data_IF_415621236477
#
_entry.id   IF_415621236477
#
_cell.length_a   1.000
_cell.length_b   1.000
_cell.length_c   1.000
_cell.angle_alpha   90.00
_cell.angle_beta   90.00
_cell.angle_gamma   90.00
#
_symmetry.space_group_name_H-M   'P 1'
#
loop_
_entity.id
_entity.type
_entity.pdbx_description
1 polymer ?
#
# COMPACT_ATOMS: atom_id res chain seq x y z
N UNK A 1 55.59 -15.31 -28.49
CA UNK A 1 55.28 -16.72 -28.05
C UNK A 1 54.10 -16.49 -28.79
N UNK A 2 53.46 -17.62 -29.11
CA UNK A 2 52.08 -17.59 -29.65
C UNK A 2 51.39 -18.53 -28.81
N UNK A 3 50.30 -18.44 -28.03
CA UNK A 3 49.10 -19.74 -27.42
C UNK A 3 48.00 -19.16 -28.04
N UNK A 4 47.34 -20.41 -28.80
CA UNK A 4 45.45 -20.60 -29.21
C UNK A 4 45.23 -21.26 -28.39
N UNK A 5 43.62 -20.89 -28.72
CA UNK A 5 42.92 -22.07 -28.16
C UNK A 5 41.63 -21.23 -28.04
N UNK A 6 40.64 -20.73 -28.87
CA UNK A 6 39.49 -20.94 -29.34
C UNK A 6 38.51 -21.71 -29.77
N UNK A 7 38.10 -22.37 -29.00
CA UNK A 7 36.86 -23.51 -29.06
C UNK A 7 35.78 -23.07 -28.76
N UNK A 8 35.30 -23.36 -30.82
CA UNK A 8 33.87 -23.22 -30.98
C UNK A 8 33.23 -24.18 -30.32
N UNK A 9 32.06 -23.93 -29.93
CA UNK A 9 30.72 -25.24 -29.99
C UNK A 9 30.16 -24.86 -30.94
N UNK A 10 30.00 -26.23 -31.38
CA UNK A 10 28.67 -25.94 -32.57
C UNK A 10 27.40 -26.13 -32.52
N UNK A 11 26.01 -25.77 -33.53
CA UNK A 11 25.04 -25.69 -32.26
C UNK A 11 24.40 -27.17 -32.63
N UNK A 12 23.53 -27.73 -31.88
CA UNK A 12 23.22 -28.14 -31.32
C UNK A 12 21.80 -28.49 -32.36
N UNK A 13 21.43 -29.48 -33.44
CA UNK A 13 20.40 -30.35 -34.10
C UNK A 13 18.94 -30.19 -33.41
N UNK A 14 18.08 -29.52 -34.17
CA UNK A 14 16.90 -29.49 -33.71
C UNK A 14 16.12 -30.95 -34.39
N UNK A 15 15.66 -31.91 -33.78
CA UNK A 15 15.22 -33.26 -34.62
C UNK A 15 13.42 -33.01 -34.59
N UNK A 16 12.90 -33.17 -35.61
CA UNK A 16 11.10 -32.79 -35.94
C UNK A 16 10.99 -34.62 -36.61
N UNK A 17 9.88 -35.38 -35.29
CA UNK A 17 9.51 -36.13 -35.41
C UNK A 17 8.74 -36.39 -34.31
N UNK A 18 7.14 -36.49 -34.27
CA UNK A 18 5.75 -37.28 -34.05
C UNK A 18 4.49 -37.09 -34.29
N UNK A 19 4.55 -37.45 -35.74
CA UNK A 19 3.14 -37.63 -36.26
C UNK A 19 1.80 -37.70 -35.34
N UNK A 20 1.05 -37.29 -36.68
CA UNK A 20 -0.22 -37.32 -36.87
C UNK A 20 -1.20 -38.37 -35.95
N UNK A 21 -2.16 -38.33 -35.19
CA UNK A 21 -3.04 -39.20 -35.05
C UNK A 21 -4.54 -38.17 -35.38
N UNK A 22 -4.90 -38.43 -36.33
CA UNK A 22 -6.56 -38.10 -37.43
C UNK A 22 -7.11 -39.10 -36.35
N UNK A 23 -7.93 -37.95 -35.89
CA UNK A 23 -9.13 -38.61 -35.77
C UNK A 23 -10.64 -38.38 -36.57
N UNK A 24 -10.89 -39.23 -37.13
CA UNK A 24 -12.08 -39.45 -38.12
C UNK A 24 -13.30 -39.24 -37.16
N UNK A 25 -14.01 -38.02 -37.84
CA UNK A 25 -15.64 -37.90 -37.63
C UNK A 25 -16.31 -38.13 -38.45
N UNK A 26 -16.66 -38.90 -38.82
CA UNK A 26 -18.18 -39.07 -39.69
C UNK A 26 -19.05 -37.94 -39.36
N UNK A 27 -19.57 -37.44 -40.47
CA UNK A 27 -20.77 -36.45 -40.39
C UNK A 27 -22.06 -37.11 -39.75
N UNK A 28 -22.79 -36.25 -39.53
CA UNK A 28 -24.18 -36.30 -39.47
C UNK A 28 -24.73 -34.21 -39.69
N UNK A 29 -25.24 -34.18 -40.94
CA UNK A 29 -25.97 -33.55 -41.41
C UNK A 29 -27.18 -33.25 -40.09
N UNK A 30 -27.60 -32.23 -39.35
CA UNK A 30 -28.62 -32.21 -39.02
C UNK A 30 -28.89 -30.47 -38.57
N UNK A 31 -29.33 -29.92 -39.21
CA UNK A 31 -30.12 -28.58 -38.84
C UNK A 31 -30.63 -28.58 -37.64
N UNK A 32 -30.01 -27.80 -36.92
CA UNK A 32 -31.20 -27.88 -35.59
C UNK A 32 -30.73 -26.19 -35.28
N UNK A 33 -31.85 -25.45 -35.33
CA UNK A 33 -32.07 -23.68 -34.89
C UNK A 33 -32.49 -23.88 -33.64
N UNK A 34 -31.10 -23.69 -32.10
CA UNK A 34 -31.62 -23.33 -31.14
C UNK A 34 -31.45 -22.59 -30.89
N UNK A 35 -33.09 -21.72 -30.73
CA UNK A 35 -33.38 -20.60 -30.21
C UNK A 35 -32.86 -20.31 -28.61
N UNK A 36 -31.74 -19.77 -28.51
CA UNK A 36 -31.40 -19.36 -27.06
C UNK A 36 -32.60 -18.60 -26.56
N UNK A 37 -33.78 -18.38 -25.93
CA UNK A 37 -34.03 -17.77 -24.78
C UNK A 37 -33.54 -16.83 -23.56
N UNK A 38 -33.35 -15.69 -24.07
CA UNK A 38 -33.08 -14.83 -23.27
C UNK A 38 -33.33 -13.97 -21.62
N UNK A 39 -33.22 -15.43 -20.87
CA UNK A 39 -33.42 -14.67 -19.03
C UNK A 39 -32.51 -14.96 -18.48
N UNK A 40 -32.54 -14.01 -17.78
CA UNK A 40 -31.55 -13.28 -16.91
C UNK A 40 -31.26 -14.52 -15.93
N UNK A 41 -31.01 -15.67 -15.80
CA UNK A 41 -30.44 -16.75 -14.54
C UNK A 41 -29.94 -15.96 -13.06
N UNK A 42 -30.93 -14.92 -12.61
CA UNK A 42 -30.96 -14.88 -11.62
C UNK A 42 -30.26 -15.77 -10.47
N UNK A 43 -29.26 -16.01 -10.12
CA UNK A 43 -29.21 -16.87 -9.31
C UNK A 43 -29.78 -16.59 -7.79
N UNK A 44 -30.42 -17.43 -6.90
CA UNK A 44 -30.81 -16.71 -6.37
C UNK A 44 -29.84 -17.36 -4.39
N UNK A 45 -29.21 -16.81 -4.45
CA UNK A 45 -28.49 -16.39 -3.43
C UNK A 45 -29.07 -15.64 -2.43
N UNK A 46 -30.04 -16.50 -1.50
CA UNK A 46 -30.18 -15.70 0.12
C UNK A 46 -30.40 -14.26 0.33
N UNK A 47 -31.77 -13.86 -0.12
CA UNK A 47 -31.75 -13.18 0.87
C UNK A 47 -31.55 -12.99 2.23
N UNK A 48 -30.81 -12.90 2.77
CA UNK A 48 -30.31 -13.20 4.14
C UNK A 48 -28.66 -12.84 4.78
N UNK A 49 -29.11 -11.47 5.49
CA UNK A 49 -28.14 -11.15 6.29
C UNK A 49 -26.96 -10.46 5.50
N UNK A 50 -27.90 -9.19 4.44
CA UNK A 50 -27.20 -7.91 4.84
C UNK A 50 -26.94 -7.27 6.04
N UNK A 51 -26.08 -7.74 6.76
CA UNK A 51 -25.69 -7.03 8.23
C UNK A 51 -25.32 -5.99 7.51
N UNK A 52 -26.55 -4.90 7.73
CA UNK A 52 -25.80 -3.18 7.82
C UNK A 52 -24.35 -3.33 8.65
N UNK A 53 -23.65 -3.25 8.76
CA UNK A 53 -22.67 -2.74 9.09
C UNK A 53 -23.27 -1.22 9.31
N UNK A 54 -23.74 -0.79 10.27
CA UNK A 54 -23.68 0.71 10.69
C UNK A 54 -22.68 1.16 10.25
N UNK A 55 -22.13 1.72 9.58
CA UNK A 55 -20.73 2.91 9.26
C UNK A 55 -20.86 3.92 10.29
N UNK A 56 -20.58 3.61 11.20
CA UNK A 56 -20.21 4.74 12.22
C UNK A 56 -19.65 5.74 11.26
N UNK A 57 -20.26 7.27 11.34
CA UNK A 57 -19.69 8.09 10.70
C UNK A 57 -18.03 8.20 11.24
N UNK A 58 -17.62 8.31 9.51
CA UNK A 58 -16.04 8.45 9.73
C UNK A 58 -15.34 9.45 10.10
N UNK A 59 -15.71 9.95 11.37
CA UNK A 59 -14.36 10.48 12.31
C UNK A 59 -13.63 9.55 12.29
N UNK A 60 -12.07 10.48 12.21
CA UNK A 60 -10.96 9.47 12.67
C UNK A 60 -10.92 9.03 14.42
N UNK A 61 -10.92 7.96 15.12
CA UNK A 61 -10.81 8.06 16.11
C UNK A 61 -9.89 9.01 17.03
N UNK A 62 -8.40 9.37 16.04
CA UNK A 62 -6.97 9.97 16.80
C UNK A 62 -7.00 10.97 15.95
N UNK A 63 -6.74 12.00 16.67
CA UNK A 63 -5.88 12.96 15.84
C UNK A 63 -4.39 12.50 15.95
N UNK A 64 -4.18 11.74 16.66
CA UNK A 64 -2.38 11.22 16.52
C UNK A 64 -1.82 11.26 15.34
N UNK A 65 -0.48 11.80 14.86
CA UNK A 65 0.19 11.53 14.01
C UNK A 65 0.85 10.20 13.57
N UNK A 66 0.77 9.19 14.80
CA UNK A 66 1.45 7.86 14.82
C UNK A 66 0.91 7.04 14.25
N UNK A 67 1.52 6.52 13.28
CA UNK A 67 0.95 5.04 12.77
C UNK A 67 1.80 4.11 12.82
N UNK A 68 1.22 2.91 14.08
CA UNK A 68 2.35 1.74 13.88
C UNK A 68 1.94 0.55 13.07
N UNK A 69 3.55 0.35 12.19
CA UNK A 69 3.38 -0.98 11.44
C UNK A 69 3.11 -1.91 11.83
N UNK A 70 2.36 -2.53 11.80
CA UNK A 70 2.23 -4.36 12.17
C UNK A 70 2.98 -5.30 11.04
N UNK A 71 4.07 -6.02 11.75
CA UNK A 71 5.16 -6.70 10.68
C UNK A 71 5.31 -7.61 11.78
N UNK A 72 3.97 -8.74 11.66
CA UNK A 72 4.14 -9.75 12.50
C UNK A 72 3.93 -11.26 11.38
N UNK A 73 4.35 -11.86 11.86
CA UNK A 73 4.52 -13.58 10.96
C UNK A 73 3.15 -14.07 11.10
N UNK A 74 2.36 -13.29 12.01
CA UNK A 74 0.84 -14.14 12.39
C UNK A 74 -0.13 -13.45 13.01
N UNK A 75 -0.97 -13.91 12.72
CA UNK A 75 -2.29 -12.62 13.55
C UNK A 75 -2.43 -12.35 15.20
N UNK A 76 -2.71 -13.79 15.87
CA UNK A 76 -2.41 -14.21 17.16
C UNK A 76 -1.71 -12.78 18.17
N UNK A 77 -0.38 -13.08 17.19
CA UNK A 77 1.15 -11.80 18.11
C UNK A 77 0.16 -11.11 17.72
N UNK A 78 0.03 -10.39 16.11
CA UNK A 78 -0.41 -9.41 16.03
C UNK A 78 -1.55 -8.43 17.19
N UNK A 79 -2.50 -9.20 17.20
CA UNK A 79 -3.72 -9.25 17.95
C UNK A 79 -3.66 -9.16 19.53
N UNK A 80 -2.37 -9.88 19.90
CA UNK A 80 -1.98 -9.70 21.14
C UNK A 80 -0.82 -8.48 21.33
N UNK A 81 -0.32 -7.73 20.58
CA UNK A 81 0.12 -6.73 20.13
C UNK A 81 -1.02 -5.19 21.07
N UNK A 82 -1.91 -5.32 19.85
CA UNK A 82 -3.02 -4.51 20.05
C UNK A 82 -3.40 -4.34 20.97
N UNK A 83 -3.62 -5.49 21.71
CA UNK A 83 -4.87 -5.68 22.66
C UNK A 83 -3.52 -4.86 23.85
N UNK A 84 -2.55 -4.31 24.04
CA UNK A 84 -1.96 -3.43 24.99
C UNK A 84 -2.23 -2.35 24.44
N UNK A 85 -2.37 -1.33 23.52
CA UNK A 85 -2.18 -0.14 23.06
C UNK A 85 -3.51 0.47 22.16
N UNK A 86 -3.81 1.80 23.06
CA UNK A 86 -4.73 2.15 22.93
C UNK A 86 -5.46 3.23 21.08
N UNK A 87 -6.36 3.06 21.08
CA UNK A 87 -6.70 3.44 19.21
C UNK A 87 -6.38 4.84 19.78
N UNK A 88 -6.67 5.34 20.57
CA UNK A 88 -6.79 7.14 21.14
C UNK A 88 -5.25 7.32 20.49
N UNK A 89 -3.84 6.94 21.03
CA UNK A 89 -2.86 7.10 20.83
C UNK A 89 -1.89 7.06 19.27
N UNK A 90 -2.25 6.09 18.91
CA UNK A 90 -2.21 5.78 17.36
C UNK A 90 -3.13 5.12 16.27
N UNK A 91 -3.03 5.11 15.06
CA UNK A 91 -2.77 4.15 14.01
C UNK A 91 -2.90 3.23 13.95
N UNK A 92 -2.80 1.70 12.95
CA UNK A 92 -2.39 0.74 12.62
C UNK A 92 -2.13 0.80 10.99
N UNK A 93 -1.17 -0.07 10.88
CA UNK A 93 -0.77 -0.16 9.01
C UNK A 93 -0.38 -1.63 9.55
N UNK A 94 -1.48 -2.24 8.45
CA UNK A 94 -1.57 -3.53 7.88
C UNK A 94 -0.28 -3.27 6.55
N UNK A 95 0.68 -4.25 6.12
CA UNK A 95 1.64 -4.39 4.97
C UNK A 95 1.40 -5.82 4.27
N UNK A 96 1.87 -5.70 2.99
CA UNK A 96 2.04 -6.40 2.14
C UNK A 96 1.52 -8.21 2.80
N UNK A 97 2.38 -8.52 3.74
CA UNK A 97 2.88 -9.59 4.38
C UNK A 97 1.56 -9.80 5.67
N UNK A 98 0.97 -9.42 6.40
CA UNK A 98 0.33 -9.42 7.33
C UNK A 98 -1.40 -9.19 7.05
N UNK A 99 -1.32 -8.47 5.58
CA UNK A 99 -2.36 -8.97 4.47
C UNK A 99 -2.78 -10.03 4.04
N UNK A 100 -1.18 -10.63 3.56
CA UNK A 100 -0.98 -11.71 2.68
C UNK A 100 -1.64 -13.38 3.46
N UNK A 101 -1.14 -12.91 4.71
CA UNK A 101 -1.32 -14.30 5.68
C UNK A 101 -2.93 -14.26 6.33
N UNK A 102 -3.40 -13.04 6.53
CA UNK A 102 -4.44 -12.70 7.43
C UNK A 102 -5.65 -12.44 6.51
N UNK A 103 -5.46 -12.07 5.29
CA UNK A 103 -6.91 -11.54 4.31
C UNK A 103 -7.78 -10.59 4.91
N UNK A 104 -8.74 -10.00 4.59
CA UNK A 104 -9.61 -8.93 5.37
C UNK A 104 -10.16 -9.00 6.34
N UNK A 105 -10.03 -10.08 7.14
CA UNK A 105 -10.29 -10.32 8.37
C UNK A 105 -9.51 -9.50 9.44
N UNK A 106 -8.53 -9.73 9.10
CA UNK A 106 -7.49 -8.98 10.01
C UNK A 106 -8.20 -7.30 10.07
N UNK A 107 -8.08 -6.54 9.54
CA UNK A 107 -8.99 -5.18 9.34
C UNK A 107 -10.36 -5.61 9.92
N UNK A 108 -11.06 -6.30 9.77
CA UNK A 108 -12.28 -6.17 10.66
C UNK A 108 -11.87 -6.66 12.38
N UNK A 109 -11.33 -7.25 12.88
CA UNK A 109 -10.65 -7.57 14.32
C UNK A 109 -9.98 -5.84 14.90
N UNK A 110 -8.94 -5.26 13.82
CA UNK A 110 -8.62 -4.17 14.17
C UNK A 110 -9.64 -3.16 14.02
N UNK A 111 -10.87 -3.01 13.43
CA UNK A 111 -11.87 -1.97 13.55
C UNK A 111 -12.53 -2.09 15.13
N UNK A 112 -13.42 -3.69 15.05
CA UNK A 112 -13.37 -3.96 16.37
C UNK A 112 -13.06 -3.19 17.60
N UNK A 113 -11.62 -3.24 17.73
CA UNK A 113 -11.00 -2.59 18.66
C UNK A 113 -10.99 -1.13 18.63
N UNK A 114 -11.37 -0.76 17.71
CA UNK A 114 -11.47 0.69 17.50
C UNK A 114 -10.27 1.49 16.84
N UNK A 115 -9.76 0.75 16.09
CA UNK A 115 -8.66 1.23 15.31
C UNK A 115 -8.94 1.79 14.03
N UNK A 116 -8.15 2.88 13.54
CA UNK A 116 -8.37 3.13 12.46
C UNK A 116 -7.14 2.34 11.91
N UNK A 117 -7.01 2.27 10.10
CA UNK A 117 -6.86 0.81 9.40
C UNK A 117 -5.71 1.60 8.17
N UNK A 118 -4.38 1.74 8.37
CA UNK A 118 -3.71 1.90 6.76
C UNK A 118 -3.88 0.94 6.56
N UNK A 119 -4.11 0.30 5.53
CA UNK A 119 -3.90 -0.99 4.19
C UNK A 119 -2.66 -0.20 3.31
N UNK A 120 -1.65 -0.19 3.13
CA UNK A 120 -0.25 -0.16 2.74
C UNK A 120 0.16 -1.46 2.18
N UNK A 121 -0.65 -1.41 1.01
CA UNK A 121 -0.25 -2.50 -0.21
C UNK A 121 0.70 -2.26 -1.45
N UNK A 122 0.54 -0.73 -1.52
CA UNK A 122 1.07 -0.38 -2.69
C UNK A 122 0.56 -0.84 -4.25
N UNK A 123 -0.78 -0.35 -3.94
CA UNK A 123 -1.26 -0.89 -5.68
C UNK A 123 -0.74 -0.61 -6.94
N UNK A 124 0.06 -1.06 -7.55
CA UNK A 124 0.72 -0.93 -9.11
C UNK A 124 0.00 -1.83 -10.11
N UNK A 125 -0.84 -1.21 -10.86
CA UNK A 125 -1.60 -2.48 -11.78
C UNK A 125 -2.19 -1.18 -12.46
N UNK A 126 -2.62 -1.95 -14.10
CA UNK A 126 -3.57 -1.16 -15.20
C UNK A 126 -4.66 -0.50 -14.58
N UNK A 127 -4.60 0.65 -15.15
CA UNK A 127 -5.87 1.64 -14.52
C UNK A 127 -7.26 1.13 -13.74
N UNK A 128 -7.93 0.24 -14.76
CA UNK A 128 -8.84 -0.73 -14.33
C UNK A 128 -9.01 -1.70 -12.87
N UNK A 129 -7.73 -2.29 -13.00
CA UNK A 129 -7.33 -3.32 -11.91
C UNK A 129 -6.99 -2.29 -10.48
N UNK A 130 -6.71 -1.45 -10.85
CA UNK A 130 -5.84 -0.56 -9.05
C UNK A 130 -6.98 0.34 -8.39
N UNK A 131 -8.26 0.39 -9.99
CA UNK A 131 -9.38 1.43 -9.42
C UNK A 131 -10.01 0.54 -8.76
N UNK A 132 -10.07 -0.85 -9.27
CA UNK A 132 -10.91 -1.86 -8.35
C UNK A 132 -10.96 -2.56 -6.88
N UNK A 133 -9.36 -2.02 -6.84
CA UNK A 133 -8.31 -2.96 -5.59
C UNK A 133 -8.56 -1.92 -4.31
N UNK A 134 -8.76 -0.53 -4.98
CA UNK A 134 -8.71 0.51 -3.75
C UNK A 134 -10.33 0.77 -3.52
N UNK A 135 -11.02 0.44 -4.37
CA UNK A 135 -12.79 0.77 -4.04
C UNK A 135 -12.86 -0.61 -2.74
N UNK A 136 -12.28 -1.66 -3.55
CA UNK A 136 -12.34 -3.18 -2.52
C UNK A 136 -11.85 -2.42 -0.59
N UNK A 137 -10.86 -1.83 -0.78
CA UNK A 137 -10.37 -1.32 0.23
C UNK A 137 -11.17 -0.07 1.05
N UNK A 138 -12.15 0.75 0.22
CA UNK A 138 -12.61 1.40 1.05
C UNK A 138 -14.04 0.97 1.38
N UNK A 139 -14.61 -0.29 0.66
CA UNK A 139 -15.57 -1.24 1.04
C UNK A 139 -15.46 -2.29 2.92
N UNK A 140 -13.67 -1.97 2.61
CA UNK A 140 -13.80 -2.84 3.91
C UNK A 140 -13.73 -1.54 5.06
N UNK A 141 -13.69 -0.46 5.09
CA UNK A 141 -13.99 0.82 5.82
C UNK A 141 -12.05 1.58 6.38
N UNK A 142 -11.68 0.92 5.78
CA UNK A 142 -10.07 1.31 5.75
C UNK A 142 -9.65 3.00 6.02
N UNK A 143 -9.30 3.90 6.94
CA UNK A 143 -9.01 4.88 6.72
C UNK A 143 -7.87 5.44 5.65
N UNK A 144 -7.39 4.83 5.29
CA UNK A 144 -6.28 5.84 4.67
C UNK A 144 -5.51 3.90 3.45
N UNK A 145 -5.51 4.50 2.29
CA UNK A 145 -5.18 3.66 1.43
C UNK A 145 -3.88 3.78 0.30
N UNK A 146 -2.89 3.17 -0.48
CA UNK A 146 -2.03 3.90 -1.17
C UNK A 146 -1.72 2.55 -2.38
N UNK A 147 -1.44 3.70 -3.11
CA UNK A 147 -1.22 3.46 -4.60
C UNK A 147 0.44 3.46 -4.90
N UNK A 148 1.20 3.00 -5.72
CA UNK A 148 2.41 3.74 -6.44
C UNK A 148 2.16 5.03 -7.36
N UNK A 149 3.11 5.77 -7.59
CA UNK A 149 3.19 6.97 -8.92
C UNK A 149 3.44 6.51 -9.52
N UNK A 150 4.66 5.91 -9.80
CA UNK A 150 4.71 5.21 -11.05
C UNK A 150 4.15 4.32 -12.13
N UNK A 151 3.07 4.13 -11.45
CA UNK A 151 1.89 3.30 -12.33
C UNK A 151 1.17 4.69 -13.37
N UNK A 152 1.95 6.24 -13.07
CA UNK A 152 1.01 7.43 -13.64
C UNK A 152 -0.19 7.93 -13.68
N UNK A 153 -0.33 8.90 -14.27
CA UNK A 153 -1.07 9.75 -13.63
C UNK A 153 -2.89 8.84 -14.32
N UNK A 154 -2.75 8.04 -15.39
CA UNK A 154 -4.29 7.36 -15.90
C UNK A 154 -4.85 6.49 -14.37
N UNK A 155 -3.51 5.51 -14.36
CA UNK A 155 -4.00 5.02 -13.10
C UNK A 155 -4.28 5.49 -11.48
N UNK A 156 -3.70 6.79 -10.93
CA UNK A 156 -3.84 7.22 -9.82
C UNK A 156 -5.24 8.23 -9.82
N UNK A 157 -5.40 8.45 -11.41
CA UNK A 157 -6.70 9.01 -11.38
C UNK A 157 -8.14 8.39 -11.18
N UNK A 158 -7.93 7.22 -12.06
CA UNK A 158 -8.90 5.97 -11.61
C UNK A 158 -9.12 5.44 -10.36
N UNK A 159 -8.32 5.26 -9.66
CA UNK A 159 -7.97 5.02 -8.36
C UNK A 159 -9.12 6.04 -7.63
N UNK A 160 -8.90 7.56 -7.87
CA UNK A 160 -9.45 8.29 -6.96
C UNK A 160 -10.70 8.63 -7.83
N UNK A 161 -11.00 8.28 -9.00
CA UNK A 161 -12.39 8.12 -9.41
C UNK A 161 -13.47 7.36 -8.69
N UNK A 162 -12.55 5.80 -8.55
CA UNK A 162 -13.06 4.99 -7.58
C UNK A 162 -13.79 5.12 -6.40
N UNK A 163 -13.10 5.98 -5.61
CA UNK A 163 -13.44 6.61 -4.56
C UNK A 163 -14.39 7.69 -4.33
N UNK A 164 -15.71 8.28 -5.54
CA UNK A 164 -15.84 9.44 -5.35
C UNK A 164 -17.46 8.57 -4.90
N UNK A 165 -18.00 7.36 -4.94
CA UNK A 165 -19.30 6.77 -4.45
C UNK A 165 -19.23 6.70 -2.99
N UNK A 166 -18.16 6.79 -2.19
CA UNK A 166 -17.60 6.52 -0.81
C UNK A 166 -17.68 7.83 -0.30
N UNK A 167 -17.93 9.68 -1.06
CA UNK A 167 -18.13 10.46 -0.48
C UNK A 167 -17.19 11.31 0.48
N UNK A 168 -17.86 11.28 1.80
CA UNK A 168 -17.49 11.78 2.81
C UNK A 168 -16.57 10.58 3.50
N UNK A 169 -16.89 9.47 3.32
CA UNK A 169 -16.16 7.75 4.07
C UNK A 169 -15.22 7.40 2.98
N UNK A 170 -14.82 8.05 2.39
CA UNK A 170 -14.03 8.12 1.28
C UNK A 170 -12.50 7.94 2.01
N UNK A 171 -11.10 6.32 1.82
CA UNK A 171 -10.34 6.58 2.75
C UNK A 171 -9.21 7.54 2.13
N UNK A 172 -8.65 8.35 2.61
CA UNK A 172 -7.06 9.04 2.48
C UNK A 172 -6.62 8.02 1.01
N UNK A 173 -6.75 8.71 -0.46
CA UNK A 173 -6.00 7.95 -1.19
C UNK A 173 -4.43 8.91 -1.63
N UNK A 174 -3.09 7.80 -0.86
CA UNK A 174 -2.10 8.80 -1.20
C UNK A 174 -1.00 7.84 -1.81
N UNK A 175 0.07 8.19 -2.70
CA UNK A 175 1.29 7.87 -3.56
C UNK A 175 2.74 7.39 -2.96
N UNK A 176 3.10 6.22 -3.31
CA UNK A 176 4.14 6.09 -3.09
C UNK A 176 5.13 6.57 -3.91
N UNK A 177 6.27 7.64 -3.45
CA UNK A 177 7.02 8.22 -4.93
C UNK A 177 8.84 7.55 -4.85
N UNK A 178 9.47 7.38 -4.05
CA UNK A 178 10.27 6.36 -4.31
C UNK A 178 10.88 5.90 -2.77
N UNK A 179 11.07 4.22 -3.28
CA UNK A 179 10.91 3.81 -1.58
C UNK A 179 12.39 4.13 -1.08
N UNK A 180 11.92 4.39 0.02
CA UNK A 180 13.23 5.10 1.26
C UNK A 180 14.44 3.91 1.16
N UNK A 181 14.44 3.03 0.85
CA UNK A 181 15.53 2.06 0.45
C UNK A 181 16.15 1.92 -1.05
N UNK A 182 15.64 2.92 -1.92
CA UNK A 182 16.39 3.01 -2.95
C UNK A 182 17.30 4.09 -3.11
N UNK A 183 18.46 3.63 -3.64
CA UNK A 183 19.61 4.66 -4.19
C UNK A 183 19.53 5.20 -5.51
N UNK A 184 20.45 5.90 -6.41
CA UNK A 184 19.93 6.46 -7.36
C UNK A 184 20.96 5.18 -8.33
N UNK A 185 21.81 4.22 -8.29
CA UNK A 185 21.94 3.04 -8.43
C UNK A 185 20.61 2.25 -8.87
N UNK A 186 19.81 1.88 -8.31
CA UNK A 186 18.79 1.41 -8.36
C UNK A 186 17.79 2.03 -9.05
N UNK A 187 17.62 3.43 -9.01
CA UNK A 187 16.57 3.84 -9.72
C UNK A 187 17.60 3.69 -11.67
N UNK A 188 18.87 3.83 -11.82
CA UNK A 188 19.49 4.20 -12.82
C UNK A 188 19.26 2.40 -13.11
N UNK A 189 19.00 1.83 -12.75
CA UNK A 189 19.01 -0.24 -13.24
C UNK A 189 17.22 -0.10 -14.51
N UNK A 190 16.43 0.51 -13.23
CA UNK A 190 15.13 1.02 -14.05
C UNK A 190 15.03 1.85 -15.21
N UNK A 191 16.31 2.64 -15.74
CA UNK A 191 16.40 3.76 -16.92
C UNK A 191 16.11 4.93 -16.12
N UNK A 192 15.65 4.92 -14.51
CA UNK A 192 15.53 6.81 -13.95
C UNK A 192 17.13 6.96 -13.97
N UNK A 193 17.02 8.34 -14.43
CA UNK A 193 18.72 9.54 -14.40
C UNK A 193 18.52 10.26 -13.20
N UNK A 194 17.37 11.00 -12.80
CA UNK A 194 17.52 11.99 -12.03
C UNK A 194 17.98 11.02 -10.52
N UNK A 195 18.38 12.10 -9.42
CA UNK A 195 18.58 11.68 -8.09
C UNK A 195 16.94 11.37 -7.79
N UNK A 196 17.45 10.68 -6.31
CA UNK A 196 16.27 9.91 -5.40
C UNK A 196 15.20 11.22 -5.17
N UNK A 197 15.89 12.14 -5.07
CA UNK A 197 15.08 13.73 -4.20
C UNK A 197 14.27 14.06 -5.73
N UNK A 198 14.80 14.02 -6.69
CA UNK A 198 14.54 15.46 -7.49
C UNK A 198 13.25 14.49 -8.88
N UNK A 199 13.34 12.94 -8.52
CA UNK A 199 12.65 12.05 -8.75
C UNK A 199 11.05 11.99 -7.83
N UNK A 200 11.61 11.65 -6.42
CA UNK A 200 10.66 11.35 -5.71
C UNK A 200 9.74 13.20 -5.46
N UNK A 201 10.78 14.19 -5.60
CA UNK A 201 9.65 15.55 -6.06
C UNK A 201 8.12 15.81 -7.55
N UNK A 202 9.63 14.95 -8.64
CA UNK A 202 8.59 14.38 -9.38
C UNK A 202 7.29 13.70 -9.49
N UNK A 203 7.26 12.63 -8.83
CA UNK A 203 6.41 11.97 -8.17
C UNK A 203 5.47 12.84 -7.27
N UNK A 204 5.84 13.14 -6.62
CA UNK A 204 4.85 14.13 -5.72
C UNK A 204 4.15 15.32 -6.28
N UNK A 205 4.36 16.01 -7.32
CA UNK A 205 4.09 16.85 -7.85
C UNK A 205 2.90 15.95 -8.88
N UNK A 206 3.36 15.19 -9.43
CA UNK A 206 2.68 14.49 -10.61
C UNK A 206 1.29 13.94 -9.42
N UNK A 207 1.18 13.11 -8.11
CA UNK A 207 0.47 12.59 -7.61
C UNK A 207 -0.36 14.05 -7.18
N UNK A 208 -0.20 15.22 -6.58
CA UNK A 208 -0.90 16.66 -6.35
C UNK A 208 -1.67 16.69 -7.37
N UNK A 209 -0.93 16.89 -9.15
CA UNK A 209 -2.26 17.01 -10.15
C UNK A 209 -3.19 16.09 -10.13
N UNK A 210 -3.31 14.67 -9.76
CA UNK A 210 -4.08 13.91 -9.96
C UNK A 210 -5.23 13.47 -8.99
N UNK A 211 -5.27 14.81 -7.67
CA UNK A 211 -5.84 14.91 -6.54
C UNK A 211 -5.93 13.69 -5.89
N UNK A 212 -4.82 13.13 -5.63
CA UNK A 212 -4.73 12.48 -4.38
C UNK A 212 -4.08 13.45 -3.15
N UNK A 213 -4.57 12.53 -2.07
CA UNK A 213 -4.61 13.01 -0.95
C UNK A 213 -3.46 13.94 -0.51
N UNK A 214 -1.66 12.52 -0.36
CA UNK A 214 -0.64 13.07 -0.26
C UNK A 214 0.18 11.60 -1.15
N UNK A 215 1.64 11.82 -0.08
CA UNK A 215 2.78 10.72 -0.64
C UNK A 215 2.90 10.31 0.78
N UNK A 216 3.37 9.02 0.69
CA UNK A 216 4.89 8.26 1.06
C UNK A 216 6.32 8.40 0.42
N UNK A 217 7.03 9.22 1.70
CA UNK A 217 8.24 9.75 1.40
C UNK A 217 9.00 9.64 2.23
N UNK A 218 10.19 10.16 2.04
CA UNK A 218 11.30 10.38 3.48
C UNK A 218 11.15 11.81 3.93
N UNK A 219 11.52 11.29 5.56
CA UNK A 219 11.25 12.89 6.27
C UNK A 219 12.27 14.12 5.13
N UNK A 220 13.81 13.45 4.74
CA UNK A 220 14.53 14.30 4.85
C UNK A 220 13.39 15.31 3.19
N UNK A 221 12.74 14.80 2.80
CA UNK A 221 12.07 15.48 1.57
C UNK A 221 10.56 16.13 2.09
N UNK A 222 10.31 16.15 3.31
CA UNK A 222 9.15 16.92 4.03
C UNK A 222 9.22 18.48 3.87
N UNK A 223 10.33 19.00 3.89
CA UNK A 223 10.13 20.72 4.22
C UNK A 223 9.68 20.97 2.81
N UNK A 224 10.83 20.47 1.75
CA UNK A 224 10.71 20.67 0.40
C UNK A 224 9.06 20.49 -0.42
N UNK A 225 8.50 19.61 0.76
CA UNK A 225 7.60 19.12 -0.06
C UNK A 225 5.91 19.68 0.64
N UNK A 226 6.21 20.17 1.52
CA UNK A 226 5.60 21.38 2.55
C UNK A 226 5.61 22.33 1.66
N UNK A 227 6.62 23.22 1.85
CA UNK A 227 6.70 24.49 1.06
C UNK A 227 6.17 24.45 -0.81
N UNK A 228 6.63 23.36 -1.42
CA UNK A 228 6.37 22.99 -2.94
C UNK A 228 4.85 22.75 -3.35
N UNK A 229 4.19 21.54 -1.88
CA UNK A 229 2.71 21.47 -2.63
C UNK A 229 2.05 21.76 -1.60
N UNK A 230 2.25 22.63 -0.70
CA UNK A 230 1.20 23.31 0.50
C UNK A 230 1.04 21.94 1.50
N UNK A 231 0.02 22.97 2.46
CA UNK A 231 0.36 22.10 4.05
C UNK A 231 -0.65 21.26 3.61
N UNK A 232 -2.24 21.34 3.03
CA UNK A 232 -2.68 20.35 3.29
C UNK A 232 -2.40 18.83 2.43
N UNK A 233 -1.53 19.43 1.52
CA UNK A 233 -1.18 17.97 1.02
C UNK A 233 -0.14 16.93 1.82
N UNK A 234 -0.99 15.77 1.89
CA UNK A 234 -0.46 14.61 3.36
C UNK A 234 0.90 14.12 3.48
N UNK A 235 1.65 14.11 4.12
CA UNK A 235 3.19 13.19 4.06
C UNK A 235 3.08 12.60 4.89
N UNK A 236 3.16 11.35 4.66
CA UNK A 236 3.95 9.80 5.29
C UNK A 236 4.61 9.91 5.48
N UNK A 237 5.65 9.37 6.60
CA UNK A 237 7.10 8.93 6.54
C UNK A 237 7.15 7.92 7.24
N UNK A 238 7.76 6.53 6.72
CA UNK A 238 8.50 5.61 7.43
C UNK A 238 9.77 6.14 7.65
N UNK A 239 10.51 5.50 8.60
CA UNK A 239 11.96 5.24 9.05
C UNK A 239 12.04 6.46 10.31
N UNK A 240 10.79 6.38 11.10
CA UNK A 240 10.83 7.38 12.21
C UNK A 240 11.30 6.65 13.41
N UNK A 241 12.21 7.08 14.07
CA UNK A 241 13.33 6.05 15.14
C UNK A 241 13.22 7.58 16.17
N UNK A 242 12.30 7.05 17.59
CA UNK A 242 12.90 7.68 18.45
C UNK A 242 14.34 7.87 19.28
N UNK A 243 14.56 8.65 20.20
CA UNK A 243 15.81 9.16 20.10
C UNK A 243 16.73 7.58 21.05
N UNK A 244 17.69 7.09 20.61
CA UNK A 244 18.04 6.21 20.91
C UNK A 244 17.68 4.61 20.40
N UNK A 245 16.90 4.81 19.63
CA UNK A 245 16.62 3.53 18.75
C UNK A 245 17.50 2.91 17.52
N UNK A 246 17.73 2.08 17.15
CA UNK A 246 18.16 1.20 16.72
C UNK A 246 17.85 1.93 15.39
N UNK A 247 19.01 1.93 14.05
CA UNK A 247 18.18 2.22 12.51
C UNK A 247 17.71 1.16 11.75
N UNK A 248 18.05 -0.24 12.03
CA UNK A 248 17.79 -1.58 11.64
C UNK A 248 18.01 -0.98 10.06
N UNK A 249 17.13 -1.95 9.56
CA UNK A 249 17.00 -1.47 7.92
C UNK A 249 17.07 -0.09 7.43
N UNK A 250 16.30 1.03 8.00
CA UNK A 250 16.10 2.05 7.58
C UNK A 250 17.58 2.71 7.17
N UNK A 251 17.66 3.69 6.26
CA UNK A 251 18.78 4.44 5.85
C UNK A 251 18.66 5.53 5.91
N UNK A 252 17.59 6.40 6.16
CA UNK A 252 17.35 7.71 6.51
C UNK A 252 16.22 7.58 7.78
N UNK A 253 16.42 7.53 8.52
CA UNK A 253 16.14 8.22 9.71
C UNK A 253 15.96 9.68 10.34
N UNK A 254 15.14 9.43 11.21
CA UNK A 254 14.77 11.09 11.59
C UNK A 254 14.43 10.71 12.97
N UNK A 255 14.21 11.78 14.01
CA UNK A 255 13.27 11.66 15.46
C UNK A 255 11.77 11.99 14.78
N UNK A 256 10.89 12.19 15.84
CA UNK A 256 9.45 11.93 15.98
C UNK A 256 9.28 14.06 16.05
N UNK A 257 10.20 14.20 16.91
CA UNK A 257 10.00 15.74 16.96
C UNK A 257 10.48 16.39 15.71
N UNK A 258 11.96 15.81 14.99
CA UNK A 258 12.31 16.35 13.55
C UNK A 258 11.34 16.24 12.67
N UNK A 259 10.93 14.87 12.99
CA UNK A 259 9.71 14.86 11.64
C UNK A 259 8.65 15.69 11.64
N UNK A 260 8.26 16.26 12.82
CA UNK A 260 6.86 17.14 13.11
C UNK A 260 7.19 18.29 12.58
N UNK A 261 8.76 19.15 13.30
CA UNK A 261 8.92 20.00 12.53
C UNK A 261 9.10 20.11 11.30
N UNK A 262 9.67 19.20 10.67
CA UNK A 262 9.65 19.16 9.34
C UNK A 262 8.31 19.18 7.92
N UNK A 263 7.25 18.85 9.27
CA UNK A 263 5.74 19.23 8.49
C UNK A 263 5.55 17.53 7.87
N UNK A 264 6.04 16.81 8.48
CA UNK A 264 5.07 15.37 8.19
C UNK A 264 3.81 15.28 8.91
N UNK A 265 2.63 14.47 8.23
CA UNK A 265 1.70 14.63 8.75
C UNK A 265 1.56 13.35 9.47
N UNK A 266 1.98 12.10 9.26
CA UNK A 266 2.13 11.18 10.08
C UNK A 266 3.32 10.11 9.74
N UNK A 267 3.45 9.50 10.95
CA UNK A 267 4.40 9.11 11.38
C UNK A 267 5.00 7.85 11.32
N UNK A 268 4.88 6.49 10.69
CA UNK A 268 4.79 5.38 10.58
C UNK A 268 6.32 4.95 11.14
N UNK A 269 5.78 3.96 12.42
CA UNK A 269 6.63 3.51 13.56
C UNK A 269 6.52 2.22 13.64
N UNK A 270 7.55 1.04 13.36
CA UNK A 270 7.12 -0.26 13.95
C UNK A 270 7.86 -0.67 15.17
N UNK A 271 9.28 -0.95 14.98
CA UNK A 271 10.06 -2.12 16.08
C UNK A 271 10.19 -1.04 17.27
N UNK A 272 10.35 0.28 17.09
CA UNK A 272 10.32 0.96 18.15
C UNK A 272 9.31 1.00 19.54
N UNK A 273 8.32 0.70 18.83
CA UNK A 273 6.88 0.66 19.27
C UNK A 273 6.98 -1.38 19.73
N UNK A 274 6.64 -2.03 18.26
CA UNK A 274 6.29 -3.42 18.79
C UNK A 274 7.13 -4.22 19.69
N UNK A 275 8.66 -3.89 19.73
CA UNK A 275 9.41 -4.77 20.15
C UNK A 275 9.60 -4.13 21.54
N UNK A 276 8.93 -2.78 22.58
CA UNK A 276 8.91 -2.40 23.21
C UNK A 276 8.56 -3.27 24.74
N UNK A 277 8.97 -3.34 25.57
CA UNK A 277 8.40 -3.88 26.87
C UNK A 277 7.12 -3.52 26.99
N UNK A 278 7.34 -2.30 27.13
CA UNK A 278 5.73 -1.86 27.41
C UNK A 278 5.69 -0.68 25.83
N UNK A 279 4.14 -0.71 25.25
CA UNK A 279 4.51 -0.64 24.15
C UNK A 279 3.55 0.96 24.57
N UNK A 280 2.24 0.69 25.31
CA UNK A 280 1.58 2.18 25.53
C UNK A 280 2.27 3.12 26.13
N UNK A 281 3.42 2.71 26.87
CA UNK A 281 4.23 3.71 27.36
C UNK A 281 4.83 4.12 26.70
N UNK A 282 5.94 3.94 25.69
CA UNK A 282 6.49 3.79 24.65
C UNK A 282 5.74 5.21 23.70
N UNK A 283 4.40 4.84 23.07
CA UNK A 283 3.49 5.48 22.72
C UNK A 283 3.52 6.93 23.45
N UNK A 284 3.58 6.91 24.52
CA UNK A 284 3.05 8.12 25.29
C UNK A 284 4.32 9.15 25.69
N UNK A 285 5.65 8.01 25.91
CA UNK A 285 6.50 9.29 25.76
C UNK A 285 6.84 10.11 24.20
N UNK A 286 6.39 8.71 23.34
CA UNK A 286 6.56 9.61 21.98
C UNK A 286 6.15 10.70 21.41
N UNK A 287 4.25 10.41 21.65
CA UNK A 287 2.95 11.82 21.89
C UNK A 287 4.07 12.54 22.73
N UNK A 288 4.15 12.80 23.85
CA UNK A 288 4.74 13.41 24.89
C UNK A 288 5.68 14.71 24.43
N UNK A 289 6.89 13.70 23.70
CA UNK A 289 7.73 14.38 22.94
C UNK A 289 7.37 15.65 21.76
N UNK A 290 6.58 15.14 21.05
CA UNK A 290 5.82 15.85 20.36
C UNK A 290 5.00 17.59 20.79
N UNK A 291 4.83 17.27 21.80
CA UNK A 291 4.00 18.41 22.51
C UNK A 291 5.03 19.72 23.48
N UNK A 292 6.19 19.33 23.58
CA UNK A 292 7.10 20.00 24.28
C UNK A 292 7.79 21.14 23.40
N UNK A 293 7.49 21.25 21.56
CA UNK A 293 7.86 22.21 20.99
C UNK A 293 7.09 22.96 20.08
N UNK A 294 5.71 23.11 20.62
CA UNK A 294 4.42 23.59 19.91
C UNK A 294 4.38 25.07 20.06
#
# INVERSE_FOLDING_TARGET
MIHPGLQTQSPVAFQPGLRDRACKFHGCAGRMLAVYPSAPHRCPLSEGLVMKLTASSSRSVTDSPIVVALDYDNRDSALAFVDRIDPRDCRLKIGKEMFTLCGPQLISDLHERGFDVFLDLKFHDIPNTTARAVAAAAELGVWMVNVHTSGGARMMRAAKEALAPFGADAPLLIAVTVLTSMEASDLADVGITLSPADHAERLARLTQECGLDGVVCSAQEAVRFKNELGAAFKLVTPGIRPEGAEAGDQRRIMTPQQAQLAGVDYMVIGRPITRAAEPAQMLRDILASLKQEA
#
